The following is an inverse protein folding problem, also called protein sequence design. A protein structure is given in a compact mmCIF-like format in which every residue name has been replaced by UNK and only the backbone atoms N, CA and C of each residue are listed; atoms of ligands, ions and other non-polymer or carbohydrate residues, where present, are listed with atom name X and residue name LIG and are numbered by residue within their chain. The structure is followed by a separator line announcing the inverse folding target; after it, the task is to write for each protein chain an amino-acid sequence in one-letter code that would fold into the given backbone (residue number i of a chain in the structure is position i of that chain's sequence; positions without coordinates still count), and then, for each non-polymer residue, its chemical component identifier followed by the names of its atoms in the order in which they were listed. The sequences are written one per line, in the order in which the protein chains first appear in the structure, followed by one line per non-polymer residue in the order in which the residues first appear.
data_IF_528739433500
#
_entry.id   IF_528739433500
#
_cell.length_a   1.000
_cell.length_b   1.000
_cell.length_c   1.000
_cell.angle_alpha   90.00
_cell.angle_beta   90.00
_cell.angle_gamma   90.00
#
_symmetry.space_group_name_H-M   'P 1'
#
loop_
_entity.id
_entity.type
_entity.pdbx_description
1 polymer ?
#
# COMPACT_ATOMS: atom_id res chain seq x y z
N UNK A 1 -0.05 2.25 26.95
CA UNK A 1 -0.26 3.42 28.47
C UNK A 1 0.78 4.56 28.19
N UNK A 2 -0.19 5.33 28.45
CA UNK A 2 -0.09 7.14 28.67
C UNK A 2 1.34 6.79 29.70
N UNK A 3 2.65 7.41 29.64
CA UNK A 3 3.33 7.49 30.65
C UNK A 3 2.94 9.27 30.77
N UNK A 4 2.82 9.68 31.88
CA UNK A 4 3.52 11.29 32.57
C UNK A 4 4.78 11.24 32.06
N UNK A 5 5.47 12.16 31.74
CA UNK A 5 6.99 12.43 31.78
C UNK A 5 7.09 13.53 32.99
N UNK A 6 8.50 13.26 33.57
CA UNK A 6 8.68 13.93 34.62
C UNK A 6 8.50 15.98 34.26
N UNK A 7 8.00 16.11 33.43
CA UNK A 7 8.08 18.12 32.90
C UNK A 7 6.56 17.78 32.55
N UNK A 8 5.66 17.19 33.12
CA UNK A 8 4.57 17.35 32.72
C UNK A 8 3.27 17.20 31.82
N UNK A 9 4.14 16.58 30.68
CA UNK A 9 4.03 15.81 29.50
C UNK A 9 3.07 14.62 29.05
N UNK A 10 2.51 14.41 27.97
CA UNK A 10 2.22 12.72 28.19
C UNK A 10 3.57 12.33 27.32
N UNK A 11 3.92 11.17 27.51
CA UNK A 11 4.25 10.50 26.67
C UNK A 11 4.02 9.08 26.00
N UNK A 12 3.77 9.03 24.98
CA UNK A 12 3.27 7.90 24.00
C UNK A 12 3.75 6.67 24.05
N UNK A 13 3.84 5.40 24.41
CA UNK A 13 4.32 4.19 24.25
C UNK A 13 4.31 3.87 22.83
N UNK A 14 5.38 2.96 22.35
CA UNK A 14 4.88 1.92 21.15
C UNK A 14 3.81 0.95 21.00
N UNK A 15 3.58 0.73 22.36
CA UNK A 15 2.09 -0.26 22.64
C UNK A 15 1.23 0.77 22.81
N UNK A 16 0.91 1.79 22.98
CA UNK A 16 -0.28 2.85 22.48
C UNK A 16 -0.40 3.42 20.83
N UNK A 17 1.04 3.24 20.30
CA UNK A 17 0.84 3.60 18.58
C UNK A 17 0.29 2.03 18.60
N UNK A 18 0.87 0.42 18.90
CA UNK A 18 -0.04 -0.32 18.00
C UNK A 18 -1.19 -0.34 17.85
N UNK A 19 -1.57 -0.04 19.52
CA UNK A 19 -2.97 -0.22 20.06
C UNK A 19 -4.12 0.86 19.16
N UNK A 20 -3.65 1.92 18.99
CA UNK A 20 -4.36 2.88 17.94
C UNK A 20 -4.41 2.64 16.73
N UNK A 21 -3.40 1.73 16.20
CA UNK A 21 -3.12 1.60 14.60
C UNK A 21 -4.58 0.53 14.21
N UNK A 22 -4.23 -0.90 15.83
CA UNK A 22 -5.29 -1.73 15.66
C UNK A 22 -6.75 -1.41 15.39
N UNK A 23 -6.86 -0.39 16.19
CA UNK A 23 -8.12 0.52 16.66
C UNK A 23 -8.98 1.11 15.18
N UNK A 24 -7.77 1.60 14.18
CA UNK A 24 -8.14 2.77 13.38
C UNK A 24 -8.34 1.27 12.68
N UNK A 25 -7.50 0.33 12.01
CA UNK A 25 -7.67 -0.45 10.76
C UNK A 25 -8.49 -1.64 11.07
N UNK A 26 -8.50 -2.46 12.40
CA UNK A 26 -9.72 -3.56 12.68
C UNK A 26 -10.95 -3.51 12.04
N UNK A 27 -11.87 -1.90 12.01
CA UNK A 27 -13.41 -2.06 11.83
C UNK A 27 -13.57 -2.23 10.10
N UNK A 28 -12.40 -1.79 9.28
CA UNK A 28 -12.47 -2.01 8.12
C UNK A 28 -12.38 -3.07 7.45
N UNK A 29 -12.04 -4.50 8.47
CA UNK A 29 -11.10 -5.94 7.84
C UNK A 29 -12.55 -6.36 7.32
N UNK A 30 -13.54 -6.52 7.70
CA UNK A 30 -14.93 -6.93 7.34
C UNK A 30 -15.09 -6.34 5.61
N UNK A 31 -14.51 -5.48 5.25
CA UNK A 31 -15.28 -4.63 3.89
C UNK A 31 -14.00 -5.20 2.94
N UNK A 32 -12.69 -5.92 2.98
CA UNK A 32 -12.02 -5.95 2.26
C UNK A 32 -12.08 -7.44 1.19
N UNK A 33 -12.31 -7.37 0.15
CA UNK A 33 -12.89 -8.11 -0.81
C UNK A 33 -11.75 -8.50 -1.91
N UNK A 34 -10.67 -9.51 -1.62
CA UNK A 34 -9.72 -9.45 -2.45
C UNK A 34 -8.92 -7.72 -2.33
N UNK A 35 -8.24 -7.76 -3.66
CA UNK A 35 -7.34 -6.70 -3.78
C UNK A 35 -7.99 -4.95 -3.05
N UNK A 36 -9.38 -5.14 -2.67
CA UNK A 36 -10.20 -3.94 -2.79
C UNK A 36 -11.09 -3.57 -1.32
N UNK A 37 -10.91 -2.60 -0.80
CA UNK A 37 -12.10 -2.47 0.44
C UNK A 37 -13.28 -1.90 -0.17
N UNK A 38 -14.26 -2.39 0.10
CA UNK A 38 -15.94 -2.06 -0.74
C UNK A 38 -16.68 -1.49 0.38
N UNK A 39 -16.71 -0.53 1.03
CA UNK A 39 -17.52 0.06 2.21
C UNK A 39 -18.45 0.45 1.92
N UNK A 40 -18.65 1.68 1.04
CA UNK A 40 -19.99 2.08 0.10
C UNK A 40 -19.60 2.92 -0.46
N UNK A 41 -21.04 3.81 -1.12
CA UNK A 41 -20.79 4.84 -2.32
C UNK A 41 -19.74 5.89 -0.90
N UNK A 42 -18.87 6.49 -1.65
CA UNK A 42 -17.38 7.40 -1.69
C UNK A 42 -18.14 9.00 -2.38
N UNK A 43 -17.72 10.17 -1.48
CA UNK A 43 -17.82 11.36 -1.96
C UNK A 43 -16.63 11.52 -2.96
N UNK A 44 -15.85 10.74 -3.13
CA UNK A 44 -14.63 11.31 -4.42
C UNK A 44 -14.91 11.64 -5.55
N UNK A 45 -14.16 12.29 -6.14
CA UNK A 45 -14.39 13.11 -7.03
C UNK A 45 -13.89 11.91 -8.42
N UNK A 46 -13.04 11.08 -8.46
CA UNK A 46 -12.68 10.17 -9.06
C UNK A 46 -13.41 8.83 -8.93
N UNK A 47 -13.09 7.91 -9.70
CA UNK A 47 -13.65 6.44 -9.88
C UNK A 47 -13.81 6.06 -8.61
N UNK A 48 -15.19 5.11 -8.37
CA UNK A 48 -14.93 4.08 -7.35
C UNK A 48 -14.16 2.91 -7.38
N UNK A 49 -13.60 2.30 -8.16
CA UNK A 49 -12.20 1.03 -8.53
C UNK A 49 -11.21 2.22 -7.85
N UNK A 50 -10.95 3.52 -8.19
CA UNK A 50 -9.66 3.86 -7.71
C UNK A 50 -9.88 3.92 -5.96
N UNK A 51 -10.98 4.56 -5.36
CA UNK A 51 -11.48 4.86 -4.27
C UNK A 51 -11.00 3.43 -3.09
N UNK A 52 -11.67 2.28 -4.00
CA UNK A 52 -11.55 0.62 -3.13
C UNK A 52 -9.99 0.55 -3.49
N UNK A 53 -9.15 1.04 -4.49
CA UNK A 53 -7.44 1.00 -4.34
C UNK A 53 -7.64 1.62 -3.30
N UNK A 54 -7.63 2.72 -2.92
CA UNK A 54 -7.07 3.26 -1.63
C UNK A 54 -7.18 3.10 -0.29
N UNK A 55 -8.74 2.93 -0.07
CA UNK A 55 -8.99 2.13 1.08
C UNK A 55 -8.36 0.56 1.19
N UNK A 56 -7.61 0.23 -0.15
CA UNK A 56 -6.81 -1.16 0.29
C UNK A 56 -5.26 -1.14 0.52
N UNK A 57 -4.85 0.73 -0.01
CA UNK A 57 -3.48 0.21 -0.13
C UNK A 57 -3.44 1.30 1.26
N UNK A 58 -3.79 2.46 1.54
CA UNK A 58 -3.74 3.49 2.88
C UNK A 58 -3.14 2.79 4.36
N UNK A 59 -3.94 1.73 4.56
CA UNK A 59 -3.56 1.41 5.83
C UNK A 59 -1.57 1.03 6.23
N UNK A 60 -1.08 0.94 5.01
CA UNK A 60 -0.12 0.14 4.47
C UNK A 60 0.54 1.32 5.26
N UNK A 61 0.66 2.67 5.12
CA UNK A 61 1.52 3.63 5.86
C UNK A 61 1.57 3.52 7.33
N UNK A 62 0.43 2.60 7.94
CA UNK A 62 0.62 2.23 9.13
C UNK A 62 1.25 0.53 9.54
N UNK A 63 0.98 0.37 8.62
CA UNK A 63 0.88 -1.50 9.19
C UNK A 63 2.35 -1.97 8.30
N UNK A 64 3.31 -0.85 7.44
CA UNK A 64 4.94 -1.02 7.50
C UNK A 64 5.14 -1.02 8.71
N UNK A 65 5.93 0.03 9.22
CA UNK A 65 6.19 0.80 9.99
C UNK A 65 5.70 -0.36 11.46
N UNK A 66 4.54 -0.55 11.66
CA UNK A 66 4.04 -1.71 12.49
C UNK A 66 5.07 -3.12 12.27
N UNK A 67 4.77 -3.52 10.91
CA UNK A 67 5.69 -4.81 10.86
C UNK A 67 8.01 -4.67 10.79
N UNK A 68 7.94 -3.71 10.09
CA UNK A 68 9.37 -2.84 10.61
C UNK A 68 10.02 -2.97 11.56
N UNK A 69 8.90 -2.19 12.95
CA UNK A 69 9.34 -2.08 14.01
C UNK A 69 9.25 -3.56 14.88
N UNK A 70 9.25 -5.27 14.36
CA UNK A 70 9.15 -6.41 14.56
C UNK A 70 7.53 -6.48 15.25
N UNK A 71 6.29 -5.81 14.34
CA UNK A 71 4.86 -6.23 14.71
C UNK A 71 4.44 -7.26 13.93
N UNK A 72 3.69 -7.90 14.30
CA UNK A 72 3.02 -9.33 13.49
C UNK A 72 1.50 -8.76 13.52
N UNK A 73 0.93 -9.36 12.62
CA UNK A 73 -0.68 -9.62 12.64
C UNK A 73 -0.87 -10.14 11.29
N UNK A 74 -0.96 -11.75 11.46
CA UNK A 74 -0.88 -12.62 10.54
C UNK A 74 -2.24 -12.41 9.62
N UNK A 75 -3.48 -12.02 10.10
CA UNK A 75 -4.65 -11.79 9.53
C UNK A 75 -4.77 -10.22 8.55
N UNK A 76 -3.68 -9.23 8.51
CA UNK A 76 -3.87 -8.44 7.56
C UNK A 76 -2.44 -8.84 6.26
N UNK A 77 -1.38 -9.88 6.88
CA UNK A 77 -0.30 -9.82 6.03
C UNK A 77 -1.16 -10.80 5.18
N UNK A 78 -1.70 -12.25 5.65
CA UNK A 78 -2.47 -12.76 4.80
C UNK A 78 -3.77 -12.01 3.48
N UNK A 79 -4.23 -10.92 4.16
CA UNK A 79 -5.25 -10.02 3.16
C UNK A 79 -4.16 -8.97 2.17
N UNK A 80 -3.07 -8.81 2.65
CA UNK A 80 -2.41 -8.14 1.72
C UNK A 80 -1.89 -9.08 0.70
N UNK A 81 -1.61 -9.91 1.17
CA UNK A 81 -0.85 -11.37 0.23
C UNK A 81 -2.11 -11.70 -1.03
N UNK A 82 -3.23 -11.81 -0.74
CA UNK A 82 -4.52 -12.67 -1.28
C UNK A 82 -4.61 -10.88 -2.40
N UNK A 83 -5.09 -10.11 -1.66
CA UNK A 83 -5.12 -8.77 -2.47
C UNK A 83 -4.10 -8.36 -3.63
N UNK A 84 -3.21 -7.79 -3.16
CA UNK A 84 -1.97 -7.59 -4.17
C UNK A 84 -2.28 -8.96 -5.08
N UNK A 85 -2.29 -10.40 -4.86
CA UNK A 85 -2.41 -11.46 -5.92
C UNK A 85 -3.61 -11.41 -6.62
N UNK A 86 -4.94 -10.75 -6.22
CA UNK A 86 -5.68 -10.55 -6.69
C UNK A 86 -6.01 -9.16 -7.73
N UNK A 87 -5.45 -8.69 -7.14
CA UNK A 87 -5.66 -6.38 -7.71
C UNK A 87 -4.41 -6.52 -8.95
N UNK A 88 -3.00 -6.92 -8.59
CA UNK A 88 -2.70 -6.96 -10.29
C UNK A 88 -2.64 -8.03 -11.13
N UNK A 89 -3.60 -8.97 -10.66
CA UNK A 89 -4.16 -10.01 -11.70
C UNK A 89 -5.45 -9.33 -12.97
N UNK A 90 -4.80 -9.15 -14.64
CA UNK A 90 -6.07 -8.29 -15.13
C UNK A 90 -6.62 -9.81 -15.18
N UNK A 91 -6.58 -10.75 -14.97
CA UNK A 91 -7.56 -11.68 -15.20
C UNK A 91 -8.62 -12.17 -14.34
N UNK A 92 -8.22 -11.52 -13.04
CA UNK A 92 -9.30 -11.90 -11.58
C UNK A 92 -10.03 -10.59 -11.51
N UNK A 93 -10.68 -10.96 -11.14
CA UNK A 93 -12.47 -9.76 -10.68
C UNK A 93 -12.08 -8.66 -9.84
N UNK A 94 -11.11 -8.90 -8.97
CA UNK A 94 -10.43 -8.17 -8.03
C UNK A 94 -9.37 -7.30 -8.89
N UNK A 95 -9.28 -7.11 -10.30
CA UNK A 95 -8.38 -6.79 -11.11
C UNK A 95 -8.00 -5.03 -10.33
N UNK A 96 -7.45 -4.36 -10.21
CA UNK A 96 -6.81 -2.61 -9.80
C UNK A 96 -7.72 -2.04 -11.05
N UNK A 97 -7.47 -2.49 -12.11
CA UNK A 97 -7.53 -1.54 -13.52
C UNK A 97 -6.05 -1.11 -13.93
N UNK A 98 -6.37 -0.75 -15.55
CA UNK A 98 -5.05 0.22 -15.92
C UNK A 98 -4.70 1.39 -16.10
N UNK A 99 -4.13 2.07 -15.38
CA UNK A 99 -3.82 3.20 -15.18
C UNK A 99 -4.15 4.13 -16.41
N UNK A 100 -4.28 5.25 -15.95
CA UNK A 100 -4.10 6.36 -17.21
C UNK A 100 -3.56 7.55 -17.21
N UNK A 101 -3.05 8.11 -17.50
CA UNK A 101 -2.82 9.62 -17.02
C UNK A 101 -3.43 10.57 -16.48
N UNK A 102 -2.37 10.86 -14.90
CA UNK A 102 -2.59 11.86 -14.21
C UNK A 102 -3.75 10.74 -13.03
N UNK A 103 -3.21 9.48 -12.78
CA UNK A 103 -4.15 8.67 -12.31
C UNK A 103 -3.76 8.69 -10.78
N UNK A 104 -5.53 8.55 -9.79
CA UNK A 104 -5.15 8.81 -8.96
C UNK A 104 -4.39 6.87 -7.87
N UNK A 105 -4.23 6.10 -9.26
CA UNK A 105 -3.79 4.57 -8.26
C UNK A 105 -2.07 5.23 -8.16
N UNK A 106 -1.82 6.24 -8.67
CA UNK A 106 -0.38 6.58 -8.76
C UNK A 106 0.34 6.89 -7.21
N UNK A 107 -0.97 7.19 -6.66
CA UNK A 107 -0.84 8.24 -4.90
C UNK A 107 -0.80 6.57 -4.15
N UNK A 108 -1.58 5.73 -4.86
CA UNK A 108 -1.54 4.38 -4.16
C UNK A 108 -0.43 3.26 -4.14
N UNK A 109 0.40 3.58 -5.39
CA UNK A 109 1.32 2.68 -5.60
C UNK A 109 2.42 3.28 -4.83
N UNK A 110 2.39 4.12 -4.44
CA UNK A 110 3.66 5.06 -3.17
C UNK A 110 3.44 4.40 -2.26
N UNK A 111 2.06 4.13 -1.37
CA UNK A 111 2.13 3.13 -0.55
C UNK A 111 2.66 1.49 -0.68
N UNK A 112 2.22 1.09 -1.96
CA UNK A 112 2.31 -0.58 -1.95
C UNK A 112 4.25 -0.01 -1.56
N UNK A 113 4.56 0.92 -3.26
CA UNK A 113 6.22 1.14 -3.01
C UNK A 113 6.98 0.87 -1.34
N UNK A 114 6.26 1.82 -0.69
CA UNK A 114 6.65 2.12 0.51
C UNK A 114 6.78 0.56 1.75
N UNK A 115 5.58 -0.23 1.63
CA UNK A 115 6.04 -1.58 1.75
C UNK A 115 6.84 -2.66 1.11
N UNK A 116 7.00 -2.69 -0.02
CA UNK A 116 8.39 -2.92 -0.33
C UNK A 116 9.78 -2.43 0.17
N UNK A 117 9.92 -1.52 0.16
CA UNK A 117 11.04 -0.77 0.70
C UNK A 117 11.37 -1.60 2.09
N UNK A 118 10.34 -1.20 3.22
CA UNK A 118 10.70 -1.24 4.40
C UNK A 118 10.19 -2.77 5.30
N UNK A 119 9.36 -3.07 4.74
CA UNK A 119 8.86 -4.47 5.00
C UNK A 119 8.22 -5.80 3.94
N UNK A 120 9.25 -5.77 2.76
CA UNK A 120 8.96 -6.53 1.66
C UNK A 120 8.85 -7.85 2.73
N UNK A 121 9.69 -8.87 3.25
CA UNK A 121 9.21 -9.92 3.88
C UNK A 121 7.75 -10.21 4.32
N UNK A 122 6.77 -8.83 4.24
CA UNK A 122 5.31 -8.82 4.46
C UNK A 122 4.39 -8.47 3.11
N UNK A 123 4.97 -8.13 2.46
CA UNK A 123 4.15 -7.67 0.97
C UNK A 123 5.06 -7.82 -0.02
N UNK A 124 5.86 -8.70 -0.11
CA UNK A 124 7.19 -8.98 -1.19
C UNK A 124 6.99 -10.57 -1.21
N UNK A 125 8.53 -10.93 -0.45
CA UNK A 125 8.47 -12.47 -0.51
C UNK A 125 7.27 -13.32 -0.65
N UNK A 126 6.60 -13.56 0.34
CA UNK A 126 5.54 -14.42 0.13
C UNK A 126 4.63 -14.68 -1.39
N UNK A 127 4.57 -13.68 -1.93
CA UNK A 127 3.88 -13.39 -3.16
C UNK A 127 4.62 -14.44 -4.32
N UNK A 128 3.88 -15.29 -4.53
CA UNK A 128 4.54 -16.54 -5.96
C UNK A 128 4.90 -15.43 -7.12
N UNK A 129 6.06 -16.57 -7.92
CA UNK A 129 6.30 -15.77 -9.33
C UNK A 129 5.15 -14.73 -10.15
N UNK A 130 3.91 -15.87 -10.41
CA UNK A 130 3.13 -14.89 -11.50
C UNK A 130 2.44 -13.68 -10.57
N UNK A 131 2.52 -13.65 -9.32
CA UNK A 131 2.06 -12.67 -8.50
C UNK A 131 2.83 -11.30 -8.30
N UNK A 132 3.98 -11.84 -8.56
CA UNK A 132 5.43 -11.25 -8.35
C UNK A 132 5.36 -10.18 -9.62
N UNK A 133 5.45 -10.56 -11.13
CA UNK A 133 5.84 -10.45 -12.16
C UNK A 133 4.09 -9.49 -12.49
N UNK A 134 2.87 -9.82 -12.42
CA UNK A 134 1.97 -9.13 -12.45
C UNK A 134 1.91 -7.39 -11.64
N UNK A 135 2.02 -7.81 -10.28
CA UNK A 135 2.60 -6.84 -9.77
C UNK A 135 3.72 -5.56 -10.35
N UNK A 136 4.66 -6.60 -10.53
CA UNK A 136 5.73 -5.37 -11.01
C UNK A 136 5.32 -4.74 -12.48
N UNK A 137 4.49 -5.22 -12.87
CA UNK A 137 4.40 -4.86 -14.34
C UNK A 137 3.11 -3.55 -14.07
N UNK A 138 2.17 -3.84 -12.83
CA UNK A 138 1.05 -3.11 -12.61
C UNK A 138 1.92 -1.59 -12.22
N UNK A 139 2.80 -2.00 -10.92
CA UNK A 139 3.63 -0.58 -10.60
C UNK A 139 4.58 0.18 -11.39
N UNK A 140 5.20 -0.58 -12.52
CA UNK A 140 6.03 0.11 -13.46
C UNK A 140 4.99 0.89 -14.77
N UNK A 141 3.81 0.30 -14.46
CA UNK A 141 2.77 1.19 -15.59
C UNK A 141 2.83 2.54 -15.30
N UNK A 142 3.31 3.26 -14.14
CA UNK A 142 3.65 4.84 -13.29
C UNK A 142 4.61 5.38 -14.47
N UNK A 143 5.66 4.50 -15.20
CA UNK A 143 6.63 5.14 -15.96
C UNK A 143 6.19 5.36 -17.48
N UNK A 144 5.41 4.86 -17.79
CA UNK A 144 4.54 5.26 -19.30
C UNK A 144 3.26 6.26 -19.24
N UNK A 145 2.78 6.81 -18.03
CA UNK A 145 2.21 7.82 -18.19
C UNK A 145 2.64 9.26 -17.77
N UNK A 146 1.90 9.96 -17.91
CA UNK A 146 2.07 11.41 -17.63
C UNK A 146 1.43 11.68 -16.34
N UNK A 147 2.13 12.23 -15.05
CA UNK A 147 2.29 12.13 -13.72
C UNK A 147 1.76 13.41 -13.40
N UNK A 148 1.11 14.39 -12.45
CA UNK A 148 0.83 15.79 -12.13
C UNK A 148 2.41 16.11 -11.60
N UNK A 149 3.05 17.17 -12.08
CA UNK A 149 4.10 18.13 -11.31
C UNK A 149 3.55 19.06 -10.59
N UNK A 150 3.88 18.26 -9.58
CA UNK A 150 3.52 18.02 -8.34
C UNK A 150 4.06 17.00 -7.39
N UNK A 151 3.76 17.29 -6.12
CA UNK A 151 4.54 15.82 -5.09
C UNK A 151 4.37 14.56 -5.80
N UNK A 152 3.41 14.33 -6.91
CA UNK A 152 3.18 12.77 -7.50
C UNK A 152 4.65 12.52 -8.03
N UNK A 153 5.22 13.51 -8.35
CA UNK A 153 6.50 13.37 -9.30
C UNK A 153 7.42 12.29 -8.02
N UNK A 154 7.18 12.81 -6.78
CA UNK A 154 7.95 11.51 -5.70
C UNK A 154 7.34 9.97 -5.64
N UNK A 155 6.17 10.23 -5.72
CA UNK A 155 5.24 8.71 -6.07
C UNK A 155 5.87 7.39 -7.42
N UNK A 156 6.50 8.37 -8.57
CA UNK A 156 7.10 7.88 -9.56
C UNK A 156 8.44 7.10 -9.11
N UNK A 157 9.20 8.35 -8.44
CA UNK A 157 10.56 7.89 -7.61
C UNK A 157 10.80 6.66 -6.76
N UNK A 158 9.20 6.76 -5.41
CA UNK A 158 9.09 5.61 -5.01
C UNK A 158 9.15 4.27 -5.52
N UNK A 159 8.33 4.55 -6.54
CA UNK A 159 8.16 3.11 -6.90
C UNK A 159 9.19 2.11 -7.51
N UNK A 160 10.09 3.21 -8.11
CA UNK A 160 11.55 3.00 -8.80
C UNK A 160 12.44 2.13 -7.96
N UNK A 161 12.29 3.04 -6.99
CA UNK A 161 13.21 3.11 -5.69
C UNK A 161 12.39 1.32 -5.33
N UNK A 162 11.64 1.03 -4.82
CA UNK A 162 10.92 -0.03 -4.45
C UNK A 162 11.73 -1.00 -5.72
N UNK A 163 10.89 -1.04 -6.96
CA UNK A 163 11.81 -2.18 -7.46
C UNK A 163 12.52 -2.64 -7.45
N UNK A 164 13.63 -1.28 -8.06
CA UNK A 164 15.06 -1.87 -8.10
C UNK A 164 15.48 -2.58 -6.83
N UNK A 165 15.36 -2.49 -5.53
CA UNK A 165 14.88 -2.95 -3.97
C UNK A 165 14.97 -4.53 -4.24
N UNK A 166 13.78 -4.61 -5.06
CA UNK A 166 13.26 -5.99 -5.16
C UNK A 166 13.59 -6.79 -6.34
N UNK A 167 14.62 -5.86 -6.91
CA UNK A 167 15.41 -6.70 -7.59
C UNK A 167 14.77 -7.00 -9.15
N UNK A 168 13.57 -6.14 -9.55
CA UNK A 168 12.89 -5.90 -10.57
C UNK A 168 13.21 -4.80 -11.80
N UNK A 169 12.47 -4.74 -12.80
CA UNK A 169 12.28 -3.70 -13.84
C UNK A 169 12.43 -2.33 -13.10
N UNK A 170 12.76 -1.68 -13.09
CA UNK A 170 12.74 -0.24 -12.95
C UNK A 170 13.23 1.07 -13.84
N UNK A 171 12.81 1.92 -13.98
CA UNK A 171 13.38 3.33 -14.47
C UNK A 171 14.41 3.99 -14.37
N UNK A 172 15.74 4.07 -14.84
CA UNK A 172 17.45 5.29 -13.79
C UNK A 172 16.54 6.29 -14.33
N UNK A 173 15.61 6.50 -15.08
CA UNK A 173 15.75 7.96 -15.92
C UNK A 173 14.96 8.84 -15.11
N UNK A 174 13.65 8.06 -14.90
CA UNK A 174 12.35 8.56 -13.33
C UNK A 174 12.92 8.10 -11.63
N UNK A 175 14.31 7.90 -11.79
CA UNK A 175 15.09 7.76 -10.24
C UNK A 175 15.41 9.33 -10.09
#
# INVERSE_FOLDING_TARGET
KIIQSDRGGFMYTKEYFRQQLSDIISPIKKYYNGGKVQYARHSAWYENLSADVEAFARPLWGLVPFWAGGGENETFEKLYITGITSGADKKNDGYWGDCHDKDQRFVEMAAFAYGLIFAPEKVWEPLKSTAKNNFEKWLYSINDKEVCDSNWTFFRVLVNVALKKVGRKYSQEQL
#
